data_IF_487063856710
#
_entry.id   IF_487063856710
#
_cell.length_a   1.000
_cell.length_b   1.000
_cell.length_c   1.000
_cell.angle_alpha   90.00
_cell.angle_beta   90.00
_cell.angle_gamma   90.00
#
_symmetry.space_group_name_H-M   'P 1'
#
loop_
_entity.id
_entity.type
_entity.pdbx_description
1 polymer ?
#
# COMPACT_ATOMS: atom_id res chain seq x y z
N UNK A 1 3.62 -8.70 -28.94
CA UNK A 1 2.00 -8.93 -28.99
C UNK A 1 1.85 -9.20 -26.93
N UNK A 2 1.77 -9.90 -26.78
CA UNK A 2 1.18 -11.18 -26.07
C UNK A 2 1.03 -10.37 -24.58
N UNK A 3 2.43 -9.95 -24.29
CA UNK A 3 2.58 -9.17 -22.92
C UNK A 3 1.97 -7.62 -22.57
N UNK A 4 1.53 -6.83 -23.72
CA UNK A 4 0.99 -5.93 -23.81
C UNK A 4 -0.50 -6.24 -23.44
N UNK A 5 -1.25 -7.40 -24.53
CA UNK A 5 -2.39 -7.76 -23.96
C UNK A 5 -2.92 -8.15 -22.24
N UNK A 6 -1.63 -8.93 -21.53
CA UNK A 6 -1.60 -9.00 -20.28
C UNK A 6 -1.89 -8.22 -19.97
N UNK A 7 -0.68 -6.90 -19.59
CA UNK A 7 -0.32 -6.00 -19.06
C UNK A 7 -1.12 -5.26 -19.17
N UNK A 8 -2.03 -5.56 -20.59
CA UNK A 8 -3.41 -3.92 -20.28
C UNK A 8 -4.67 -4.64 -19.58
N UNK A 9 -4.92 -6.13 -19.27
CA UNK A 9 -5.61 -6.79 -18.20
C UNK A 9 -5.33 -6.66 -17.26
N UNK A 10 -4.23 -7.12 -16.73
CA UNK A 10 -3.87 -6.18 -15.68
C UNK A 10 -4.39 -5.46 -14.84
N UNK A 11 -4.18 -4.18 -15.74
CA UNK A 11 -4.56 -2.44 -15.59
C UNK A 11 -6.51 -2.72 -15.55
N UNK A 12 -6.28 -2.93 -16.44
CA UNK A 12 -8.10 -3.40 -15.80
C UNK A 12 -8.86 -3.65 -15.06
N UNK A 13 -8.34 -4.96 -14.33
CA UNK A 13 -8.83 -5.66 -13.48
C UNK A 13 -8.29 -4.61 -11.88
N UNK A 14 -7.39 -4.17 -12.05
CA UNK A 14 -7.06 -3.02 -10.93
C UNK A 14 -6.57 -3.97 -9.70
N UNK A 15 -6.43 -4.96 -10.07
CA UNK A 15 -5.77 -5.98 -8.97
C UNK A 15 -4.64 -5.65 -8.07
N UNK A 16 -3.55 -5.26 -9.02
CA UNK A 16 -2.57 -4.61 -8.51
C UNK A 16 -2.57 -3.34 -7.72
N UNK A 17 -3.23 -2.29 -8.25
CA UNK A 17 -3.46 -1.01 -7.83
C UNK A 17 -3.95 -0.88 -6.76
N UNK A 18 -5.15 -2.13 -6.22
CA UNK A 18 -5.81 -2.27 -5.45
C UNK A 18 -5.01 -2.84 -3.92
N UNK A 19 -3.70 -3.44 -4.43
CA UNK A 19 -2.90 -3.94 -3.33
C UNK A 19 -2.01 -2.57 -2.64
N UNK A 20 -1.57 -2.08 -3.55
CA UNK A 20 -0.31 -1.07 -3.60
C UNK A 20 -1.54 0.27 -2.39
N UNK A 21 -2.65 0.41 -3.17
CA UNK A 21 -3.64 0.90 -2.46
C UNK A 21 -4.32 0.62 -0.60
N UNK A 22 -4.16 -0.35 -0.72
CA UNK A 22 -4.21 -0.90 0.62
C UNK A 22 -2.94 -0.98 1.60
N UNK A 23 -2.10 -1.31 1.32
CA UNK A 23 -0.34 -1.29 1.22
C UNK A 23 -0.17 0.23 2.08
N UNK A 24 -0.38 1.32 2.03
CA UNK A 24 -0.22 2.34 1.62
C UNK A 24 -1.62 3.41 2.39
N UNK A 25 -2.67 2.72 2.36
CA UNK A 25 -3.89 3.56 2.76
C UNK A 25 -3.79 3.81 4.76
N UNK A 26 -2.57 3.85 4.75
CA UNK A 26 -2.22 4.59 6.71
C UNK A 26 -1.78 5.85 6.17
N UNK A 27 -1.07 6.55 5.16
CA UNK A 27 -1.20 7.57 4.45
C UNK A 27 -2.38 8.07 4.17
N UNK A 28 -3.75 7.60 3.61
CA UNK A 28 -4.68 8.41 3.10
C UNK A 28 -5.37 8.81 4.48
N UNK A 29 -5.22 8.59 5.98
CA UNK A 29 -5.69 9.12 6.91
C UNK A 29 -4.52 9.49 7.70
N UNK A 30 -5.76 10.19 9.23
CA UNK A 30 -4.97 10.54 10.23
C UNK A 30 -3.26 11.56 10.71
N UNK A 31 -2.83 10.28 11.07
CA UNK A 31 -1.41 11.23 11.24
C UNK A 31 -0.66 10.91 9.58
N UNK A 32 -0.74 9.52 9.14
CA UNK A 32 0.00 9.69 7.52
C UNK A 32 -0.68 10.63 6.93
N UNK A 33 -1.61 11.22 6.33
CA UNK A 33 -2.27 12.41 5.76
C UNK A 33 -1.65 13.64 6.16
N UNK A 34 -1.24 13.90 7.70
CA UNK A 34 -0.67 15.11 7.89
C UNK A 34 1.04 14.87 7.76
N UNK A 35 1.54 13.47 7.77
CA UNK A 35 3.08 13.53 6.75
C UNK A 35 3.02 13.81 5.68
N UNK A 36 2.41 13.43 4.62
CA UNK A 36 2.39 13.18 3.46
C UNK A 36 1.76 14.59 3.03
N UNK A 37 1.13 15.32 3.46
CA UNK A 37 0.79 17.04 3.18
C UNK A 37 1.81 17.73 3.95
N UNK A 38 2.86 17.39 4.68
CA UNK A 38 3.81 17.80 5.11
C UNK A 38 3.36 18.91 6.62
N UNK A 39 2.00 18.80 7.04
CA UNK A 39 1.45 19.64 8.53
C UNK A 39 1.94 18.65 9.72
N UNK A 40 3.16 18.32 9.61
CA UNK A 40 3.58 18.02 10.87
C UNK A 40 4.94 18.05 11.38
N UNK A 41 5.08 18.10 12.57
CA UNK A 41 6.57 18.31 12.95
C UNK A 41 6.97 17.26 13.83
N UNK A 42 8.22 16.98 14.35
CA UNK A 42 8.82 15.93 14.92
C UNK A 42 8.14 15.82 16.49
N UNK A 43 7.98 17.27 16.99
CA UNK A 43 6.99 17.28 18.46
C UNK A 43 5.78 16.78 18.31
N UNK A 44 4.85 16.75 17.09
CA UNK A 44 3.66 15.84 17.25
C UNK A 44 3.91 14.93 16.58
N UNK A 45 4.90 14.22 16.00
CA UNK A 45 5.25 13.14 15.65
C UNK A 45 5.61 12.36 16.85
N UNK A 46 6.35 12.69 17.93
CA UNK A 46 6.69 11.95 19.41
C UNK A 46 5.70 12.42 19.86
N UNK A 47 4.82 12.94 20.14
CA UNK A 47 3.46 12.86 21.08
C UNK A 47 2.81 11.77 20.26
N UNK A 48 2.10 11.78 19.04
CA UNK A 48 2.00 10.40 18.67
C UNK A 48 2.10 9.44 18.60
N UNK A 49 3.47 9.26 19.38
CA UNK A 49 3.71 7.90 19.05
C UNK A 49 3.24 7.26 20.93
N UNK A 50 3.90 8.29 21.49
CA UNK A 50 3.96 7.88 23.07
C UNK A 50 2.37 7.84 24.07
N UNK A 51 1.40 8.92 22.76
CA UNK A 51 -0.11 8.57 23.52
C UNK A 51 -0.81 7.22 23.31
N UNK A 52 -0.23 6.80 21.60
CA UNK A 52 -0.77 5.38 20.82
C UNK A 52 -0.10 4.20 21.75
N UNK A 53 1.27 4.38 22.11
CA UNK A 53 1.54 2.64 22.81
C UNK A 53 1.99 1.95 21.88
N UNK A 54 1.59 1.25 22.30
CA UNK A 54 1.73 -0.63 20.77
C UNK A 54 1.43 0.16 19.97
N UNK A 55 2.28 0.22 19.14
CA UNK A 55 2.31 0.09 17.41
C UNK A 55 1.25 -1.14 17.14
N UNK A 56 0.68 -0.61 16.03
CA UNK A 56 0.02 -1.71 14.97
C UNK A 56 0.83 -2.18 14.25
N UNK A 57 0.52 -3.63 14.40
CA UNK A 57 1.44 -4.33 13.86
C UNK A 57 1.57 -4.52 11.98
N UNK A 58 2.65 -4.29 11.43
CA UNK A 58 3.04 -4.07 9.98
C UNK A 58 2.33 -5.30 9.08
N UNK A 59 1.33 -5.01 7.94
CA UNK A 59 1.36 -6.05 7.01
C UNK A 59 2.35 -6.89 6.34
N UNK A 60 1.75 -8.13 6.31
CA UNK A 60 2.59 -8.68 5.02
C UNK A 60 3.09 -8.21 3.26
N UNK A 61 3.93 -8.17 2.71
CA UNK A 61 4.17 -7.89 1.56
C UNK A 61 3.63 -8.68 0.45
N UNK A 62 3.00 -9.59 0.67
CA UNK A 62 2.03 -11.06 -0.27
C UNK A 62 2.90 -11.25 -1.39
N UNK A 63 4.13 -10.99 -1.22
CA UNK A 63 5.08 -11.57 -2.49
C UNK A 63 4.64 -12.81 -3.14
N UNK A 64 4.94 -13.87 -2.61
CA UNK A 64 4.46 -15.09 -3.71
C UNK A 64 3.26 -15.16 -3.96
N UNK A 65 2.16 -14.12 -3.03
CA UNK A 65 0.48 -14.35 -3.49
C UNK A 65 0.62 -13.02 -4.62
N UNK A 66 1.54 -12.07 -5.21
CA UNK A 66 1.90 -11.38 -5.71
C UNK A 66 2.45 -12.12 -7.41
N UNK A 67 3.08 -12.43 -7.38
CA UNK A 67 3.88 -13.84 -8.35
C UNK A 67 2.59 -14.95 -8.58
N UNK A 68 2.13 -15.60 -8.14
CA UNK A 68 0.88 -16.22 -8.41
C UNK A 68 -0.21 -15.76 -9.44
N UNK A 69 -0.62 -14.72 -8.71
CA UNK A 69 -1.50 -13.69 -9.44
C UNK A 69 -0.63 -13.27 -10.84
N UNK A 70 0.73 -12.92 -11.14
CA UNK A 70 1.28 -12.66 -12.27
C UNK A 70 1.39 -13.77 -13.40
N UNK A 71 0.95 -15.32 -12.80
CA UNK A 71 1.24 -16.33 -13.56
C UNK A 71 -0.40 -16.81 -13.46
N UNK A 72 -1.05 -16.44 -13.17
CA UNK A 72 -2.78 -16.80 -13.69
C UNK A 72 -2.86 -15.93 -14.76
N UNK A 73 -2.27 -14.71 -14.63
CA UNK A 73 -2.40 -14.04 -16.01
C UNK A 73 -1.41 -13.96 -17.01
N UNK A 74 -0.36 -14.92 -17.22
CA UNK A 74 0.98 -15.76 -17.98
C UNK A 74 -0.24 -17.05 -18.81
N UNK A 75 -1.06 -17.20 -17.96
CA UNK A 75 -2.11 -18.44 -18.79
C UNK A 75 -2.73 -17.67 -19.66
#
# INVERSE_FOLDING_TARGET
ARGLKIAARIRADGVLDDIVRQRYRSFDEGIGQKIDAGETTFAELEQYVLEKGELAPNESGRQELLENIINDYLE
#
